data_IF_489132663381
#
_entry.id   IF_489132663381
#
_cell.length_a   1.000
_cell.length_b   1.000
_cell.length_c   1.000
_cell.angle_alpha   90.00
_cell.angle_beta   90.00
_cell.angle_gamma   90.00
#
_symmetry.space_group_name_H-M   'P 1'
#
loop_
_entity.id
_entity.type
_entity.pdbx_description
1 polymer ?
#
# COMPACT_ATOMS: atom_id res chain seq x y z
N UNK A 1 -4.07 -15.12 -15.09
CA UNK A 1 -3.74 -14.98 -13.68
C UNK A 1 -5.01 -13.56 -13.73
N UNK A 2 -5.81 -13.58 -13.01
CA UNK A 2 -6.35 -12.36 -12.21
C UNK A 2 -5.59 -12.02 -10.86
N UNK A 3 -4.73 -11.16 -11.04
CA UNK A 3 -4.39 -10.62 -9.78
C UNK A 3 -5.25 -9.34 -9.52
N UNK A 4 -5.25 -9.50 -8.21
CA UNK A 4 -5.99 -8.12 -7.34
C UNK A 4 -5.15 -6.96 -7.62
N UNK A 5 -5.65 -5.74 -8.36
CA UNK A 5 -5.20 -4.57 -7.81
C UNK A 5 -5.97 -3.66 -7.39
N UNK A 6 -5.40 -2.38 -6.57
CA UNK A 6 -5.27 -1.82 -6.13
C UNK A 6 -4.98 -0.41 -6.95
N UNK A 7 -6.30 0.23 -7.48
CA UNK A 7 -6.10 1.46 -7.88
C UNK A 7 -6.36 2.60 -6.89
N UNK A 8 -5.74 3.97 -7.21
CA UNK A 8 -5.57 5.26 -6.66
C UNK A 8 -4.77 6.32 -7.02
N UNK A 9 -4.77 7.11 -6.13
CA UNK A 9 -3.55 8.19 -6.41
C UNK A 9 -2.57 7.87 -5.58
N UNK A 10 -1.24 8.00 -5.68
CA UNK A 10 -0.36 8.14 -4.67
C UNK A 10 0.03 9.19 -3.90
N UNK A 11 -0.27 9.55 -2.83
CA UNK A 11 -0.32 10.38 -2.30
C UNK A 11 1.37 10.88 -1.26
N UNK A 12 1.77 9.64 -1.49
CA UNK A 12 3.21 10.24 -0.39
C UNK A 12 3.89 8.36 -0.26
N UNK A 13 4.65 8.52 -0.06
CA UNK A 13 6.49 7.85 0.31
C UNK A 13 7.19 7.90 0.95
N UNK A 14 7.09 7.53 2.14
CA UNK A 14 7.80 7.38 3.64
C UNK A 14 8.63 6.45 3.90
N UNK A 15 10.04 6.70 4.39
CA UNK A 15 11.40 5.55 5.28
C UNK A 15 10.37 5.71 6.31
N UNK A 16 9.99 4.25 6.91
CA UNK A 16 9.92 4.11 8.97
C UNK A 16 11.57 3.62 8.63
N UNK A 17 12.28 4.04 10.00
CA UNK A 17 13.25 3.52 10.86
C UNK A 17 13.39 2.56 11.23
N UNK A 18 14.49 2.02 11.46
CA UNK A 18 14.71 0.28 12.24
C UNK A 18 14.08 0.48 13.57
N UNK A 19 13.23 -0.08 13.87
CA UNK A 19 12.84 0.04 15.39
C UNK A 19 13.10 -1.28 15.97
N UNK A 20 13.82 -1.24 17.61
CA UNK A 20 13.92 -2.46 18.38
C UNK A 20 12.83 -2.37 19.13
N UNK A 21 11.96 -3.32 19.28
CA UNK A 21 11.18 -3.70 20.07
C UNK A 21 11.28 -4.09 21.71
N UNK A 22 11.34 -2.75 22.43
CA UNK A 22 11.81 -2.61 23.89
C UNK A 22 11.60 -4.04 24.64
N UNK A 23 10.38 -4.63 24.60
CA UNK A 23 9.80 -5.79 25.19
C UNK A 23 10.34 -7.01 24.98
N UNK A 24 10.46 -7.25 23.29
CA UNK A 24 10.44 -8.62 22.95
C UNK A 24 12.67 -8.57 22.59
N UNK A 25 12.88 -7.41 22.30
CA UNK A 25 14.32 -7.12 22.00
C UNK A 25 14.29 -7.43 20.38
N UNK A 26 13.18 -8.03 19.68
CA UNK A 26 12.97 -8.05 18.15
C UNK A 26 13.21 -6.72 17.58
N UNK A 27 14.61 -6.63 16.31
CA UNK A 27 14.68 -6.06 15.96
C UNK A 27 14.19 -5.78 14.03
N UNK A 28 13.20 -4.54 14.47
CA UNK A 28 12.07 -4.74 13.21
C UNK A 28 12.65 -3.49 11.82
N UNK A 29 13.40 -4.49 10.89
CA UNK A 29 14.26 -3.59 10.04
C UNK A 29 13.11 -2.16 9.26
N UNK A 30 14.29 -1.24 8.36
CA UNK A 30 14.09 -0.09 8.18
C UNK A 30 12.75 -0.36 7.02
N UNK A 31 11.77 0.31 6.67
CA UNK A 31 10.92 0.09 5.91
C UNK A 31 10.50 1.48 4.90
N UNK A 32 10.21 1.22 3.79
CA UNK A 32 9.63 1.98 2.66
C UNK A 32 7.83 1.32 2.68
N UNK A 33 7.20 2.88 2.91
CA UNK A 33 5.42 2.88 3.08
C UNK A 33 4.98 3.78 1.61
N UNK A 34 4.63 3.48 1.00
CA UNK A 34 3.59 4.40 -0.14
C UNK A 34 2.17 4.01 0.69
N UNK A 35 1.52 5.68 0.61
CA UNK A 35 0.24 6.13 1.03
C UNK A 35 -0.75 6.17 0.15
N UNK A 36 -1.63 5.44 -0.62
CA UNK A 36 -2.47 5.42 -2.09
C UNK A 36 -3.56 5.53 -1.64
N UNK A 37 -4.22 7.18 -1.99
CA UNK A 37 -5.75 7.28 -1.93
C UNK A 37 -6.86 6.39 -2.80
N UNK A 38 -7.06 5.20 -2.37
CA UNK A 38 -8.25 4.65 -2.76
C UNK A 38 -9.68 4.76 -2.73
N UNK A 39 -10.49 4.36 -4.04
CA UNK A 39 -11.71 4.82 -3.89
C UNK A 39 -12.56 3.13 -3.32
N UNK A 40 -13.27 3.11 -2.69
CA UNK A 40 -14.00 1.87 -2.24
C UNK A 40 -15.14 2.17 -2.25
N UNK A 41 -16.17 1.40 -2.70
CA UNK A 41 -17.67 1.48 -2.89
C UNK A 41 -18.08 0.93 -1.70
N UNK A 42 -19.40 1.76 -0.67
CA UNK A 42 -19.82 1.34 0.42
C UNK A 42 -20.93 0.36 -0.15
N UNK A 43 -21.75 -0.70 0.74
CA UNK A 43 -22.72 -0.97 0.39
C UNK A 43 -24.03 -0.33 -0.05
N UNK A 44 -23.76 1.11 0.37
CA UNK A 44 -24.87 2.47 0.14
C UNK A 44 -24.82 2.66 -1.51
N UNK A 45 -23.71 2.15 -1.96
CA UNK A 45 -23.22 2.77 -3.47
C UNK A 45 -22.50 3.91 -3.35
N UNK A 46 -22.67 4.52 -1.89
CA UNK A 46 -21.50 5.88 -1.75
C UNK A 46 -20.15 5.78 -2.67
N UNK A 47 -19.38 6.22 -2.55
CA UNK A 47 -17.73 6.46 -2.86
C UNK A 47 -17.38 6.68 -1.23
N UNK A 48 -16.09 6.06 -0.57
CA UNK A 48 -15.48 6.16 0.41
C UNK A 48 -14.23 6.74 -0.02
N UNK A 49 -13.16 7.52 0.00
CA UNK A 49 -12.00 7.81 0.06
C UNK A 49 -11.12 6.68 1.44
N UNK A 50 -10.13 6.17 1.25
CA UNK A 50 -9.57 5.17 1.68
C UNK A 50 -7.85 5.34 1.60
N UNK A 51 -7.14 5.83 2.39
CA UNK A 51 -5.59 5.58 2.95
C UNK A 51 -5.52 4.53 3.00
N UNK A 52 -5.04 3.70 1.93
CA UNK A 52 -3.99 2.43 1.88
C UNK A 52 -2.65 2.58 1.96
N UNK A 53 -2.25 1.97 3.53
CA UNK A 53 -0.74 2.31 3.39
C UNK A 53 0.42 0.86 3.02
N UNK A 54 0.88 0.57 1.85
CA UNK A 54 1.91 -0.35 1.69
C UNK A 54 3.08 -0.34 1.82
N UNK A 55 3.94 -1.24 2.74
CA UNK A 55 5.01 -1.59 3.09
C UNK A 55 5.51 -1.98 1.69
N UNK A 56 6.36 -1.22 0.84
CA UNK A 56 6.47 -1.32 -0.64
C UNK A 56 8.22 -1.99 -1.15
N UNK A 57 8.85 -2.08 -1.73
CA UNK A 57 10.05 -2.66 -1.91
C UNK A 57 11.02 -2.17 -2.53
N UNK A 58 10.06 -0.61 -3.59
CA UNK A 58 11.13 -0.14 -4.35
C UNK A 58 11.14 1.54 -4.15
N UNK A 59 11.98 2.05 -5.07
CA UNK A 59 12.08 3.89 -4.37
C UNK A 59 11.79 4.07 -5.90
N UNK A 60 10.86 3.09 -7.20
CA UNK A 60 9.67 3.79 -7.96
C UNK A 60 8.63 4.11 -7.57
N UNK A 61 8.14 4.51 -6.59
CA UNK A 61 6.91 4.83 -6.05
C UNK A 61 6.95 6.74 -5.56
N UNK A 62 8.26 6.79 -5.57
CA UNK A 62 8.54 8.04 -5.51
C UNK A 62 8.65 8.93 -6.72
N UNK A 63 8.73 8.46 -7.71
CA UNK A 63 8.35 9.19 -8.84
C UNK A 63 7.20 9.08 -9.75
N UNK A 64 6.42 8.76 -8.72
CA UNK A 64 4.96 8.43 -9.25
C UNK A 64 3.86 9.04 -8.27
N UNK A 65 4.93 9.84 -7.22
CA UNK A 65 4.07 10.78 -6.31
C UNK A 65 2.84 11.78 -7.34
N UNK A 66 1.65 11.75 -6.95
CA UNK A 66 0.73 12.66 -7.21
C UNK A 66 -0.31 12.31 -8.63
N UNK A 67 0.05 10.77 -8.76
CA UNK A 67 -0.38 9.90 -10.18
C UNK A 67 -1.30 9.12 -9.91
N UNK A 68 -2.52 8.19 -10.60
CA UNK A 68 -2.88 7.55 -10.70
C UNK A 68 -2.10 6.21 -11.14
N UNK A 69 -2.21 5.60 -10.12
CA UNK A 69 -0.75 3.76 -10.21
C UNK A 69 -1.93 3.25 -10.04
N UNK A 70 -1.86 1.84 -10.87
CA UNK A 70 -2.28 0.72 -10.17
C UNK A 70 -0.85 -0.51 -9.84
N UNK A 71 -1.44 -1.21 -8.27
CA UNK A 71 -0.72 -1.85 -7.93
C UNK A 71 -1.14 -3.27 -7.75
N UNK A 72 -0.41 -4.21 -8.18
CA UNK A 72 -1.01 -5.92 -7.56
C UNK A 72 -0.58 -5.92 -6.42
N UNK A 73 -1.68 -6.73 -5.48
CA UNK A 73 -1.74 -6.17 -4.29
C UNK A 73 -2.63 -7.54 -3.14
N UNK A 74 -1.80 -8.27 -2.67
CA UNK A 74 -2.29 -9.39 -1.72
C UNK A 74 -3.77 -8.75 -0.62
N UNK A 75 -4.61 -9.75 -0.50
CA UNK A 75 -5.38 -8.67 0.33
C UNK A 75 -5.82 -10.04 1.50
N UNK A 76 -6.08 -9.57 2.73
CA UNK A 76 -6.63 -10.38 3.98
C UNK A 76 -7.41 -9.73 4.92
N UNK A 77 -8.18 -10.44 5.60
CA UNK A 77 -9.28 -9.92 6.42
C UNK A 77 -8.48 -9.53 7.96
N UNK A 78 -8.21 -8.94 8.92
CA UNK A 78 -7.90 -8.60 9.88
C UNK A 78 -8.50 -7.18 10.57
N UNK A 79 -8.63 -7.21 11.70
CA UNK A 79 -9.40 -6.46 12.88
C UNK A 79 -10.75 -5.38 12.36
N UNK A 80 -11.39 -6.57 11.93
CA UNK A 80 -13.23 -6.18 10.97
C UNK A 80 -12.81 -5.86 9.65
N UNK A 81 -11.59 -5.85 9.18
CA UNK A 81 -11.39 -4.95 7.94
C UNK A 81 -10.75 -5.50 6.80
N UNK A 82 -10.50 -5.19 6.16
CA UNK A 82 -9.61 -6.03 4.12
C UNK A 82 -8.36 -4.69 4.42
N UNK A 83 -7.30 -6.00 4.37
CA UNK A 83 -5.97 -5.06 4.54
C UNK A 83 -5.47 -5.58 3.48
N UNK A 84 -4.41 -5.01 2.69
CA UNK A 84 -3.94 -4.93 1.54
C UNK A 84 -2.07 -4.73 2.24
N UNK A 85 -1.63 -5.94 1.56
CA UNK A 85 -0.24 -5.76 1.53
C UNK A 85 0.31 -6.06 -0.13
N UNK A 86 1.58 -5.45 -0.25
CA UNK A 86 2.59 -5.52 -1.62
C UNK A 86 2.91 -6.95 -1.91
N UNK A 87 3.18 -7.51 -3.04
CA UNK A 87 3.58 -8.31 -3.51
C UNK A 87 4.97 -8.76 -3.43
N UNK A 88 5.88 -9.62 -2.63
CA UNK A 88 7.38 -9.78 -2.75
C UNK A 88 7.96 -9.19 -4.14
N UNK A 89 7.69 -10.21 -5.15
CA UNK A 89 7.65 -10.01 -6.42
C UNK A 89 7.34 -9.03 -7.77
N UNK A 90 7.04 -7.93 -6.80
CA UNK A 90 6.09 -7.03 -7.23
C UNK A 90 6.88 -6.57 -8.68
N UNK A 91 5.95 -6.17 -9.83
CA UNK A 91 6.00 -6.02 -10.71
C UNK A 91 6.00 -4.04 -10.63
N UNK A 92 7.15 -3.60 -11.31
CA UNK A 92 6.78 -2.09 -10.92
C UNK A 92 5.04 -1.15 -10.76
N UNK A 93 5.23 -0.32 -9.66
CA UNK A 93 4.22 0.58 -9.75
C UNK A 93 3.53 0.87 -11.46
N UNK A 94 2.88 0.44 -12.19
CA UNK A 94 2.47 0.89 -13.21
C UNK A 94 1.52 2.80 -13.61
N UNK A 95 1.72 3.37 -14.18
CA UNK A 95 1.15 4.92 -14.20
C UNK A 95 -0.08 4.21 -14.94
N UNK A 96 -1.53 4.84 -13.60
CA UNK A 96 -2.39 4.58 -14.63
C UNK A 96 -3.02 5.47 -15.47
N UNK A 97 -3.95 4.50 -16.86
CA UNK A 97 -4.28 5.45 -17.88
C UNK A 97 -5.49 6.17 -17.37
#
# INVERSE_FOLDING_TARGET
>A
MSMLTLNGVLQNVYSQPERKDEKTGEIRPASLHAQILAENVTQSGETKLEMVTLKVHTEAFRNLVGQKIRVPVGAFVANGGIMFYALRNEAQPLAGA
#
